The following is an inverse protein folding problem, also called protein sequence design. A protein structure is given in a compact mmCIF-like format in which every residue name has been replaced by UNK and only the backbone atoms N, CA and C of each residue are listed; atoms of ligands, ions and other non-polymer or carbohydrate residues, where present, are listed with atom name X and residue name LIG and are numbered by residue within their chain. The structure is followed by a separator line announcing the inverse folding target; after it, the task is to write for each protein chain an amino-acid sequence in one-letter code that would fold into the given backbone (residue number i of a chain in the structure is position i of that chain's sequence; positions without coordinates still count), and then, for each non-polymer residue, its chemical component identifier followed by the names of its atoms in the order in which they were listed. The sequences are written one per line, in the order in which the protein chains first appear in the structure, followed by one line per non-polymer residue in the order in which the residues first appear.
data_IF_584613195380
#
_entry.id   IF_584613195380
#
_cell.length_a   1.000
_cell.length_b   1.000
_cell.length_c   1.000
_cell.angle_alpha   90.00
_cell.angle_beta   90.00
_cell.angle_gamma   90.00
#
_symmetry.space_group_name_H-M   'P 1'
#
loop_
_entity.id
_entity.type
_entity.pdbx_description
1 polymer ?
#
# COMPACT_ATOMS: atom_id res chain seq x y z
N UNK A 1 -7.91 3.66 9.82
CA UNK A 1 -8.48 2.28 9.28
C UNK A 1 -8.97 1.96 10.88
N UNK A 2 -8.85 2.14 12.26
CA UNK A 2 -9.78 1.77 13.22
C UNK A 2 -9.13 0.35 13.86
N UNK A 3 -8.24 -0.86 13.57
CA UNK A 3 -8.19 -2.12 13.68
C UNK A 3 -8.15 -2.07 15.29
N UNK A 4 -8.66 -3.49 16.01
CA UNK A 4 -7.88 -3.23 17.40
C UNK A 4 -6.81 -4.22 17.55
N UNK A 5 -6.19 -3.81 18.83
CA UNK A 5 -4.89 -3.50 18.89
C UNK A 5 -4.44 -5.27 18.84
N UNK A 6 -5.30 -5.65 19.25
CA UNK A 6 -5.17 -7.21 19.22
C UNK A 6 -5.03 -7.79 17.79
N UNK A 7 -5.67 -7.65 16.73
CA UNK A 7 -5.72 -8.10 15.44
C UNK A 7 -4.49 -7.54 14.85
N UNK A 8 -4.27 -6.37 15.14
CA UNK A 8 -2.71 -5.15 14.69
C UNK A 8 -1.32 -6.41 15.35
N UNK A 9 -1.49 -6.99 16.61
CA UNK A 9 -0.87 -7.64 17.04
C UNK A 9 -0.54 -9.10 16.42
N UNK A 10 -1.97 -9.73 15.96
CA UNK A 10 -1.88 -10.64 15.30
C UNK A 10 -1.24 -10.82 14.28
N UNK A 11 -1.71 -10.36 13.50
CA UNK A 11 -1.11 -9.73 11.97
C UNK A 11 0.64 -9.63 11.90
N UNK A 12 1.21 -8.82 13.18
CA UNK A 12 2.33 -8.23 13.27
C UNK A 12 2.90 -9.54 13.48
N UNK A 13 2.27 -10.68 13.90
CA UNK A 13 3.21 -12.06 14.45
C UNK A 13 3.06 -12.54 13.75
N UNK A 14 1.99 -12.70 12.60
CA UNK A 14 1.92 -13.55 11.42
C UNK A 14 3.32 -13.54 10.34
N UNK A 15 3.47 -11.39 10.09
CA UNK A 15 4.53 -11.53 9.08
C UNK A 15 6.35 -11.63 9.93
N UNK A 16 6.29 -11.66 11.18
CA UNK A 16 7.19 -11.92 11.90
C UNK A 16 8.10 -13.12 11.60
N UNK A 17 7.27 -14.16 12.13
CA UNK A 17 7.12 -15.79 11.95
C UNK A 17 8.14 -16.20 10.97
N UNK A 18 8.03 -15.63 9.78
CA UNK A 18 8.44 -16.04 8.50
C UNK A 18 9.92 -16.06 8.76
N UNK A 19 10.18 -17.13 7.69
CA UNK A 19 11.86 -17.48 7.77
C UNK A 19 11.99 -18.15 6.33
N UNK A 20 13.06 -17.97 5.39
CA UNK A 20 13.27 -18.42 4.80
C UNK A 20 14.43 -19.22 4.37
N UNK A 21 14.52 -19.98 3.65
CA UNK A 21 16.15 -21.30 3.32
C UNK A 21 16.11 -21.06 1.55
N UNK A 22 17.55 -20.40 1.38
CA UNK A 22 17.64 -20.82 -0.17
C UNK A 22 17.71 -22.39 -0.32
N UNK A 23 17.70 -23.11 -1.27
CA UNK A 23 17.60 -23.87 -1.87
C UNK A 23 19.07 -23.97 -2.65
N UNK A 24 20.26 -24.50 -2.29
CA UNK A 24 21.38 -25.18 -3.01
C UNK A 24 20.94 -26.29 -3.66
N UNK A 25 21.10 -26.36 -4.99
CA UNK A 25 21.37 -28.07 -5.47
C UNK A 25 20.40 -28.96 -4.41
N UNK A 26 19.18 -28.32 -4.57
CA UNK A 26 18.19 -28.90 -3.85
C UNK A 26 18.15 -29.28 -2.44
N UNK A 27 19.00 -28.68 -1.32
CA UNK A 27 19.61 -28.61 -0.10
C UNK A 27 19.17 -27.04 0.55
N UNK A 28 18.05 -27.11 1.57
CA UNK A 28 17.83 -26.29 2.07
C UNK A 28 19.22 -25.15 2.84
N UNK A 29 20.27 -23.90 2.28
CA UNK A 29 21.01 -23.64 3.11
C UNK A 29 20.52 -22.41 3.56
N UNK A 30 21.44 -21.71 4.36
CA UNK A 30 20.99 -20.25 5.27
C UNK A 30 19.75 -20.24 5.68
N UNK A 31 19.44 -19.92 6.41
CA UNK A 31 18.00 -19.09 6.85
C UNK A 31 18.20 -17.70 7.54
N UNK A 32 16.63 -17.09 6.91
CA UNK A 32 17.06 -15.45 7.09
C UNK A 32 15.56 -15.38 7.38
N UNK A 33 15.80 -14.48 7.80
CA UNK A 33 14.60 -14.19 8.18
C UNK A 33 14.50 -12.45 7.52
N UNK A 34 13.39 -11.96 6.75
CA UNK A 34 12.83 -10.51 6.28
C UNK A 34 13.04 -9.26 7.47
N UNK A 35 13.64 -8.21 7.15
CA UNK A 35 13.55 -7.31 8.12
C UNK A 35 12.01 -5.87 7.71
N UNK A 36 11.84 -6.51 6.22
CA UNK A 36 11.04 -5.48 5.02
C UNK A 36 10.01 -5.97 4.67
N UNK A 37 8.92 -5.38 4.43
CA UNK A 37 7.56 -6.11 3.27
C UNK A 37 7.60 -7.26 3.95
N UNK A 38 6.41 -7.41 2.56
CA UNK A 38 5.56 -8.59 2.70
C UNK A 38 6.45 -9.92 1.27
N UNK A 39 6.48 -10.92 2.14
CA UNK A 39 6.72 -12.30 1.05
C UNK A 39 5.67 -12.22 0.25
N UNK A 40 6.73 -12.44 -0.88
CA UNK A 40 5.99 -13.16 -2.39
C UNK A 40 6.10 -14.56 -2.29
N UNK A 41 4.86 -15.39 -2.69
CA UNK A 41 4.54 -16.42 -2.31
C UNK A 41 3.85 -16.93 -0.55
N UNK A 42 3.67 -15.78 0.41
CA UNK A 42 3.08 -16.51 1.91
C UNK A 42 1.31 -15.67 1.26
N UNK A 43 0.52 -16.74 1.57
CA UNK A 43 -1.02 -16.65 1.26
C UNK A 43 -1.35 -15.31 1.75
N UNK A 44 -0.49 -14.99 2.98
CA UNK A 44 -1.40 -13.36 3.46
C UNK A 44 -0.93 -12.40 2.93
N UNK A 45 0.04 -12.30 1.99
CA UNK A 45 0.77 -11.15 1.49
C UNK A 45 -0.16 -10.74 0.75
N UNK A 46 -1.27 -11.22 -0.30
CA UNK A 46 -2.05 -10.20 -1.11
C UNK A 46 -3.12 -9.80 -0.68
N UNK A 47 -3.78 -10.31 1.19
CA UNK A 47 -4.72 -10.00 1.52
C UNK A 47 -3.84 -8.25 2.43
N UNK A 48 -2.78 -8.66 2.86
CA UNK A 48 -2.53 -7.46 3.37
C UNK A 48 -1.83 -6.67 2.76
N UNK A 49 -1.48 -6.62 1.07
CA UNK A 49 -1.56 -5.23 0.01
C UNK A 49 -2.91 -4.95 0.02
N UNK A 50 -3.45 -5.77 -0.38
CA UNK A 50 -5.28 -5.49 -0.23
C UNK A 50 -5.72 -4.24 0.70
N UNK A 51 -5.45 -4.42 1.79
CA UNK A 51 -5.75 -3.92 3.43
C UNK A 51 -5.01 -2.18 3.06
N UNK A 52 -3.75 -3.11 2.56
CA UNK A 52 -2.82 -1.34 2.46
C UNK A 52 -3.36 -0.19 1.51
N UNK A 53 -3.45 -0.83 0.05
CA UNK A 53 -4.20 -0.28 -0.92
C UNK A 53 -5.53 0.33 -0.24
N UNK A 54 -5.84 -0.56 -0.17
CA UNK A 54 -7.80 -0.02 0.23
C UNK A 54 -7.48 1.20 1.59
N UNK A 55 -6.47 1.07 2.52
CA UNK A 55 -5.91 1.90 3.47
C UNK A 55 -5.62 4.00 2.75
N UNK A 56 -4.72 3.67 1.95
CA UNK A 56 -4.46 4.72 1.03
C UNK A 56 -5.77 4.87 0.23
N UNK A 57 -6.78 4.42 -0.65
CA UNK A 57 -7.63 4.76 -1.27
C UNK A 57 -8.12 5.73 -0.74
N UNK A 58 -8.46 5.19 0.70
CA UNK A 58 -9.07 5.92 1.77
C UNK A 58 -8.35 7.27 2.24
N UNK A 59 -7.85 7.63 1.98
CA UNK A 59 -6.86 8.30 2.90
C UNK A 59 -6.93 9.59 1.57
N UNK A 60 -6.36 8.80 0.21
CA UNK A 60 -6.93 9.70 -1.23
C UNK A 60 -8.32 10.56 -1.03
N UNK A 61 -9.41 9.42 -1.19
CA UNK A 61 -10.52 9.71 -1.33
C UNK A 61 -10.75 11.20 -0.37
N UNK A 62 -9.89 10.61 1.25
CA UNK A 62 -10.51 11.67 2.24
C UNK A 62 -9.62 13.17 1.70
N UNK A 63 -8.50 13.61 1.34
CA UNK A 63 -7.69 14.42 0.86
C UNK A 63 -8.77 15.08 -0.10
N UNK A 64 -9.34 14.48 -0.74
CA UNK A 64 -10.31 14.92 -2.42
C UNK A 64 -11.04 15.38 -1.99
N UNK A 65 -12.40 14.96 -0.68
CA UNK A 65 -13.51 15.47 0.06
C UNK A 65 -13.29 16.97 0.36
N UNK A 66 -12.26 16.62 1.31
CA UNK A 66 -11.11 18.35 1.82
C UNK A 66 -11.17 18.88 0.73
N UNK A 67 -11.18 18.50 -0.27
CA UNK A 67 -10.24 19.31 -1.85
C UNK A 67 -8.63 19.77 -1.46
N UNK A 68 -8.26 19.11 -0.38
CA UNK A 68 -6.57 18.88 -0.27
C UNK A 68 -5.55 18.79 -1.89
N UNK A 69 -6.54 17.88 -2.86
CA UNK A 69 -6.08 17.13 -4.17
C UNK A 69 -7.28 17.22 -4.92
N UNK A 70 -7.18 17.90 -6.09
CA UNK A 70 -8.11 18.12 -7.14
C UNK A 70 -8.67 17.23 -7.95
N UNK A 71 -6.96 16.90 -7.88
CA UNK A 71 -6.89 15.32 -9.37
C UNK A 71 -7.53 15.71 -10.77
N UNK A 72 -7.19 14.85 -11.46
CA UNK A 72 -7.06 15.43 -13.26
C UNK A 72 -8.49 15.11 -13.54
N UNK A 73 -9.19 15.64 -14.60
CA UNK A 73 -10.04 15.32 -15.60
C UNK A 73 -9.79 14.57 -17.24
N UNK A 74 -9.88 13.99 -17.71
CA UNK A 74 -9.47 13.61 -18.67
C UNK A 74 -10.38 13.99 -20.18
N UNK A 75 -12.01 15.01 -19.49
CA UNK A 75 -12.78 14.86 -20.54
C UNK A 75 -13.30 16.80 -19.61
N UNK A 76 -13.68 17.10 -20.97
CA UNK A 76 -14.82 18.38 -20.22
C UNK A 76 -15.62 18.75 -18.85
N UNK A 77 -16.57 17.41 -19.04
CA UNK A 77 -17.70 17.16 -17.87
C UNK A 77 -17.30 15.66 -17.23
N UNK A 78 -15.79 15.07 -17.34
CA UNK A 78 -15.67 13.87 -16.51
C UNK A 78 -15.13 13.79 -15.26
N UNK A 79 -15.52 12.66 -14.78
CA UNK A 79 -14.94 12.61 -13.18
C UNK A 79 -13.59 13.27 -12.88
N UNK A 80 -13.31 13.82 -12.07
CA UNK A 80 -11.71 13.87 -11.66
C UNK A 80 -11.08 12.42 -11.24
N UNK A 81 -10.13 11.78 -11.20
CA UNK A 81 -9.01 11.36 -11.09
C UNK A 81 -8.34 11.92 -10.17
N UNK A 82 -8.18 11.37 -9.01
CA UNK A 82 -6.83 11.10 -8.06
C UNK A 82 -5.38 10.47 -8.05
N UNK A 83 -6.43 9.21 -8.22
CA UNK A 83 -5.47 8.00 -8.61
C UNK A 83 -5.70 6.78 -8.94
N UNK A 84 -4.87 6.21 -9.56
CA UNK A 84 -5.05 4.61 -10.11
C UNK A 84 -4.26 3.72 -9.40
N UNK A 85 -4.29 2.78 -8.70
CA UNK A 85 -4.09 1.52 -8.47
C UNK A 85 -4.08 0.24 -9.40
N UNK A 86 -3.01 -0.19 -9.68
CA UNK A 86 -3.06 -1.90 -10.22
C UNK A 86 -1.63 -3.01 -10.17
N UNK A 87 -2.42 -3.59 -9.59
CA UNK A 87 -1.08 -4.31 -9.13
C UNK A 87 -0.50 -3.75 -7.97
N UNK A 88 0.98 -3.43 -8.17
CA UNK A 88 2.07 -3.12 -7.30
C UNK A 88 1.98 -1.49 -8.06
N UNK A 89 1.86 -1.06 -8.78
CA UNK A 89 1.58 0.18 -9.39
C UNK A 89 0.67 1.36 -8.89
N UNK A 90 1.54 2.06 -8.80
CA UNK A 90 0.14 3.48 -8.14
C UNK A 90 0.58 4.74 -8.99
N UNK A 91 -0.45 5.35 -9.93
CA UNK A 91 -0.14 6.31 -10.44
C UNK A 91 -0.96 7.55 -9.32
N UNK A 92 -0.82 8.52 -9.19
CA UNK A 92 -1.07 9.63 -8.53
C UNK A 92 -1.20 11.17 -9.56
N UNK A 93 -2.29 11.15 -9.17
CA UNK A 93 -2.89 12.61 -10.12
C UNK A 93 -3.34 14.05 -9.25
N UNK A 94 -2.13 14.65 -9.84
CA UNK A 94 -2.45 16.19 -8.86
C UNK A 94 -2.43 17.45 -9.59
N UNK A 95 -2.48 18.08 -9.50
CA UNK A 95 -1.99 20.00 -9.79
C UNK A 95 -0.73 19.93 -9.14
N UNK A 96 0.26 20.58 -10.17
CA UNK A 96 1.70 21.15 -9.93
C UNK A 96 1.84 22.13 -8.87
N UNK A 97 1.23 21.88 -7.81
CA UNK A 97 1.15 23.28 -6.50
C UNK A 97 1.93 22.90 -5.65
N UNK A 98 2.35 23.79 -4.86
CA UNK A 98 3.11 23.54 -3.57
C UNK A 98 2.28 22.62 -2.54
N UNK A 99 1.03 22.88 -2.40
CA UNK A 99 0.19 22.67 -1.26
C UNK A 99 -0.08 21.59 -1.76
N UNK A 100 -0.40 21.24 -3.01
CA UNK A 100 -1.05 19.82 -3.51
C UNK A 100 0.26 18.57 -3.43
N UNK A 101 1.51 19.14 -3.65
CA UNK A 101 2.46 18.24 -3.89
C UNK A 101 2.77 18.01 -1.87
N UNK A 102 2.61 18.84 -0.89
CA UNK A 102 2.75 18.77 0.46
C UNK A 102 2.11 17.67 0.83
N UNK A 103 1.26 17.63 1.04
CA UNK A 103 -0.25 17.03 0.99
C UNK A 103 -0.27 15.45 0.50
N UNK A 104 0.18 15.11 -0.47
CA UNK A 104 0.42 14.05 -1.27
C UNK A 104 1.44 13.11 -0.07
N UNK A 105 2.82 13.93 0.22
CA UNK A 105 4.08 13.57 1.02
C UNK A 105 3.54 13.20 1.99
N UNK A 106 2.37 14.05 2.84
CA UNK A 106 2.05 13.62 3.94
C UNK A 106 0.54 12.39 4.20
N UNK A 107 0.13 11.98 3.28
CA UNK A 107 -0.40 10.66 3.07
C UNK A 107 0.59 9.38 3.05
#
# INVERSE_FOLDING_TARGET
MGFHNRRISFICSCIQIVSFSVLVNGEPRGNFTPKRGLCQGDLLSPYLFLLCAGGLHSLMQQAKTLDAIKGVSFCNAGPKVSHLFFADDGLLFYQATSQECTHILEI
#
